data_IF_331179260692
#
_entry.id   IF_331179260692
#
_cell.length_a   1.000
_cell.length_b   1.000
_cell.length_c   1.000
_cell.angle_alpha   90.00
_cell.angle_beta   90.00
_cell.angle_gamma   90.00
#
_symmetry.space_group_name_H-M   'P 1'
#
loop_
_entity.id
_entity.type
_entity.pdbx_description
1 polymer ?
#
# COMPACT_ATOMS: atom_id res chain seq x y z
N UNK A 1 -29.79 58.48 -10.44
CA UNK A 1 -29.29 57.68 -10.89
C UNK A 1 -28.39 57.52 -9.76
N UNK A 2 -28.23 56.27 -8.79
CA UNK A 2 -27.83 55.11 -8.88
C UNK A 2 -26.44 55.28 -8.58
N UNK A 3 -25.97 53.86 -7.53
CA UNK A 3 -25.77 53.50 -6.96
C UNK A 3 -24.74 52.93 -6.05
N UNK A 4 -24.43 52.28 -4.42
CA UNK A 4 -23.48 51.44 -4.26
C UNK A 4 -21.87 51.30 -3.85
N UNK A 5 -21.35 51.34 -2.73
CA UNK A 5 -20.50 51.00 -2.14
C UNK A 5 -19.49 50.23 -2.21
N UNK A 6 -18.34 50.34 -1.34
CA UNK A 6 -17.23 49.27 -1.11
C UNK A 6 -17.28 48.20 -0.39
N UNK A 7 -16.55 47.62 -0.88
CA UNK A 7 -15.88 45.87 -0.31
C UNK A 7 -15.31 45.31 -1.59
N UNK A 8 -14.03 45.28 -1.12
CA UNK A 8 -12.90 43.71 -0.66
C UNK A 8 -12.20 43.53 -0.12
N UNK A 9 -11.65 43.39 1.22
CA UNK A 9 -10.94 43.13 2.22
C UNK A 9 -10.47 42.00 1.78
N UNK A 10 -8.79 41.73 1.24
CA UNK A 10 -8.11 40.36 1.35
C UNK A 10 -7.79 40.14 2.18
N UNK A 11 -8.44 39.31 3.02
CA UNK A 11 -7.95 38.19 3.87
C UNK A 11 -7.16 37.50 3.58
N UNK A 12 -6.00 37.12 4.31
CA UNK A 12 -4.90 36.68 4.41
C UNK A 12 -5.20 35.41 5.29
N UNK A 13 -5.92 34.28 4.75
CA UNK A 13 -6.39 33.33 5.80
C UNK A 13 -4.81 32.33 6.84
N UNK A 14 -3.62 32.61 7.30
CA UNK A 14 -2.92 32.10 8.51
C UNK A 14 -3.91 30.83 8.24
N UNK A 15 -3.56 29.33 8.52
CA UNK A 15 -4.25 28.73 9.01
C UNK A 15 -2.62 27.65 9.72
N UNK A 16 -2.89 27.99 10.86
CA UNK A 16 -1.81 27.99 11.85
C UNK A 16 -2.37 26.35 12.20
N UNK A 17 -1.71 25.15 11.51
CA UNK A 17 -2.14 23.67 11.96
C UNK A 17 -1.74 23.88 13.68
N UNK A 18 -2.23 23.99 14.88
CA UNK A 18 -2.00 23.63 15.96
C UNK A 18 -1.66 21.95 16.06
N UNK A 19 -0.21 21.74 16.29
CA UNK A 19 -0.17 20.05 17.01
C UNK A 19 -0.30 20.16 18.31
N UNK A 20 -1.33 19.78 18.86
CA UNK A 20 -1.51 19.03 20.07
C UNK A 20 -0.53 17.80 20.25
N UNK A 21 0.24 17.80 20.56
CA UNK A 21 1.56 16.41 21.36
C UNK A 21 0.64 16.40 22.85
N UNK A 22 0.06 15.35 23.26
CA UNK A 22 -0.90 14.40 24.36
C UNK A 22 0.59 13.84 24.89
N UNK A 23 1.61 14.76 26.16
CA UNK A 23 2.33 13.73 26.92
C UNK A 23 1.12 13.16 28.05
N UNK A 24 0.95 11.69 28.10
CA UNK A 24 0.59 11.00 29.08
C UNK A 24 1.20 11.01 30.20
N UNK A 25 1.31 11.44 31.73
CA UNK A 25 1.86 11.37 32.59
C UNK A 25 1.31 9.88 33.39
N UNK A 26 2.15 9.23 33.77
CA UNK A 26 1.93 7.90 34.13
C UNK A 26 1.34 8.46 35.66
N UNK A 27 0.25 7.78 36.25
CA UNK A 27 -0.04 7.54 37.77
C UNK A 27 -0.40 6.34 38.44
N UNK A 28 0.37 6.00 39.39
CA UNK A 28 0.62 4.74 39.79
C UNK A 28 -0.89 4.80 40.98
N UNK A 29 -1.56 3.67 41.43
CA UNK A 29 -2.66 3.76 42.32
C UNK A 29 -2.57 2.28 42.84
N UNK A 30 -1.96 1.97 43.74
CA UNK A 30 -1.90 0.56 44.02
C UNK A 30 -3.06 -0.15 44.49
N UNK A 31 -2.79 -1.44 44.33
CA UNK A 31 -3.65 -2.41 45.38
C UNK A 31 -5.27 -2.48 45.40
N UNK A 32 -5.64 -4.06 45.71
CA UNK A 32 -6.85 -4.13 46.43
C UNK A 32 -7.73 -5.82 45.47
N UNK A 33 -7.22 -6.46 46.07
CA UNK A 33 -7.79 -7.82 45.26
C UNK A 33 -9.07 -8.39 45.76
N UNK A 34 -9.58 -9.66 45.21
CA UNK A 34 -10.52 -10.05 45.29
C UNK A 34 -11.48 -10.42 44.72
N UNK A 35 -12.15 -11.89 44.22
CA UNK A 35 -13.57 -12.52 44.24
C UNK A 35 -14.21 -12.25 42.91
N UNK A 36 -13.60 -13.54 42.30
CA UNK A 36 -15.25 -14.75 41.50
C UNK A 36 -15.81 -15.23 42.19
N UNK A 37 -16.88 -15.65 42.16
CA UNK A 37 -17.19 -17.13 41.22
C UNK A 37 -18.20 -17.28 40.47
N UNK A 38 -18.10 -17.70 39.82
CA UNK A 38 -19.18 -18.51 38.82
C UNK A 38 -19.05 -19.39 37.77
N UNK A 39 -18.84 -20.95 37.65
CA UNK A 39 -19.30 -22.09 36.77
C UNK A 39 -20.39 -22.24 36.02
N UNK A 40 -21.12 -22.13 35.05
CA UNK A 40 -22.13 -23.23 34.61
C UNK A 40 -22.13 -23.13 32.89
N UNK A 41 -21.77 -24.55 32.84
CA UNK A 41 -22.20 -25.45 31.87
C UNK A 41 -23.13 -25.21 30.95
N UNK A 42 -22.65 -26.00 30.08
CA UNK A 42 -22.92 -26.70 28.31
C UNK A 42 -24.70 -27.23 28.27
N UNK A 43 -25.21 -27.73 27.58
CA UNK A 43 -24.90 -29.00 27.03
C UNK A 43 -24.86 -28.57 25.09
N UNK A 44 -24.63 -30.02 24.30
CA UNK A 44 -24.87 -30.71 24.23
C UNK A 44 -25.52 -31.60 23.01
N UNK A 45 -25.21 -31.82 21.88
CA UNK A 45 -25.28 -32.61 21.29
C UNK A 45 -26.81 -32.67 20.48
N UNK A 46 -26.39 -33.03 18.89
CA UNK A 46 -27.56 -33.06 17.81
C UNK A 46 -27.03 -33.27 16.31
N UNK A 47 -26.85 -35.11 16.20
CA UNK A 47 -26.09 -35.38 15.11
C UNK A 47 -27.14 -35.53 13.91
N UNK A 48 -26.53 -35.77 12.72
CA UNK A 48 -27.19 -36.65 11.57
C UNK A 48 -28.28 -35.85 10.23
N UNK A 49 -27.71 -35.71 9.58
CA UNK A 49 -28.44 -35.73 8.00
C UNK A 49 -28.65 -37.60 7.81
N UNK A 50 -29.00 -37.60 6.12
CA UNK A 50 -28.36 -37.18 5.09
C UNK A 50 -29.74 -37.41 4.46
N UNK A 51 -30.10 -37.08 3.07
CA UNK A 51 -30.77 -37.77 1.81
C UNK A 51 -30.32 -36.56 0.57
N UNK A 52 -29.27 -37.32 -0.69
CA UNK A 52 -29.37 -36.71 -1.72
C UNK A 52 -29.61 -38.15 -2.38
N UNK A 53 -30.27 -38.22 -3.73
CA UNK A 53 -30.57 -39.44 -4.60
C UNK A 53 -30.70 -39.01 -6.07
N UNK A 54 -30.09 -39.13 -6.70
CA UNK A 54 -30.77 -39.09 -8.31
C UNK A 54 -29.44 -39.83 -9.12
N UNK A 55 -29.04 -41.11 -9.62
CA UNK A 55 -28.76 -41.71 -10.23
C UNK A 55 -28.84 -41.81 -11.61
N UNK A 56 -28.53 -41.76 -12.49
CA UNK A 56 -29.14 -42.96 -14.40
C UNK A 56 -28.78 -41.46 -15.26
N UNK A 57 -28.31 -42.20 -16.24
CA UNK A 57 -27.69 -43.21 -16.65
C UNK A 57 -27.91 -43.03 -18.65
N UNK A 58 -26.82 -43.00 -19.05
CA UNK A 58 -26.45 -43.08 -20.24
C UNK A 58 -27.55 -43.21 -21.70
N UNK A 59 -26.84 -42.71 -22.67
CA UNK A 59 -27.72 -42.95 -24.14
C UNK A 59 -26.51 -42.02 -25.37
N UNK A 60 -25.93 -43.50 -26.10
CA UNK A 60 -25.67 -43.15 -27.13
C UNK A 60 -26.08 -42.82 -29.09
N UNK A 61 -25.22 -42.59 -29.41
CA UNK A 61 -25.36 -42.80 -31.11
C UNK A 61 -25.85 -41.58 -32.15
N UNK A 62 -25.62 -41.59 -33.12
CA UNK A 62 -24.53 -42.60 -34.14
C UNK A 62 -23.71 -41.73 -34.54
N UNK A 63 -22.46 -42.56 -35.17
CA UNK A 63 -22.06 -43.48 -36.41
C UNK A 63 -21.04 -43.01 -37.18
N UNK A 64 -20.87 -44.23 -38.34
CA UNK A 64 -19.21 -44.27 -38.95
C UNK A 64 -18.44 -44.74 -39.67
N UNK A 65 -16.63 -44.99 -39.58
CA UNK A 65 -16.55 -45.08 -40.74
C UNK A 65 -15.02 -44.23 -41.16
N UNK A 66 -13.86 -44.26 -41.78
CA UNK A 66 -13.30 -45.79 -41.37
C UNK A 66 -11.73 -45.59 -41.76
N UNK A 67 -10.73 -46.66 -41.70
CA UNK A 67 -9.09 -46.89 -41.99
C UNK A 67 -9.13 -47.19 -42.97
N UNK A 68 -7.31 -46.16 -43.83
CA UNK A 68 -6.72 -47.04 -44.42
C UNK A 68 -5.69 -46.02 -44.63
N UNK A 69 -4.27 -46.64 -44.92
CA UNK A 69 -2.74 -45.92 -45.09
C UNK A 69 -2.27 -46.00 -46.36
N UNK A 70 -0.93 -46.09 -46.49
CA UNK A 70 0.28 -44.40 -46.65
C UNK A 70 0.54 -44.79 -48.06
N UNK A 71 1.29 -44.07 -47.89
CA UNK A 71 2.95 -43.29 -49.06
C UNK A 71 2.44 -42.74 -50.63
N UNK A 72 3.20 -42.52 -51.33
CA UNK A 72 4.97 -41.74 -50.97
C UNK A 72 4.78 -40.45 -51.99
N UNK A 73 5.76 -40.08 -52.03
CA UNK A 73 6.86 -38.56 -52.49
C UNK A 73 6.67 -38.47 -53.60
N UNK A 74 6.55 -37.37 -54.46
CA UNK A 74 7.83 -36.88 -55.46
C UNK A 74 7.92 -35.31 -55.24
N UNK A 75 8.99 -34.43 -55.46
CA UNK A 75 10.32 -34.53 -56.21
C UNK A 75 10.20 -33.38 -57.44
N UNK A 76 11.30 -32.45 -56.78
CA UNK A 76 11.84 -31.31 -58.14
C UNK A 76 12.69 -30.43 -57.56
N UNK A 77 13.56 -29.72 -58.34
CA UNK A 77 14.76 -29.91 -58.11
C UNK A 77 15.73 -28.77 -58.12
N UNK A 78 16.62 -28.17 -57.84
CA UNK A 78 17.76 -27.02 -58.79
C UNK A 78 18.61 -26.66 -58.27
N UNK A 79 19.72 -26.77 -57.33
CA UNK A 79 20.88 -25.99 -56.80
C UNK A 79 21.69 -25.17 -58.08
N UNK A 80 21.74 -23.99 -58.15
CA UNK A 80 22.87 -23.50 -59.04
C UNK A 80 23.46 -22.51 -57.84
N UNK A 81 25.32 -22.29 -57.67
CA UNK A 81 26.19 -21.49 -56.77
C UNK A 81 26.31 -20.07 -58.09
N UNK A 82 26.10 -19.15 -57.32
CA UNK A 82 27.63 -18.12 -57.51
C UNK A 82 28.75 -17.85 -56.88
N UNK A 83 29.85 -17.81 -57.42
CA UNK A 83 31.10 -17.47 -56.75
C UNK A 83 31.34 -16.38 -56.27
N UNK A 84 32.60 -16.65 -54.91
CA UNK A 84 33.01 -15.55 -54.46
C UNK A 84 34.34 -14.80 -55.09
N UNK A 85 33.97 -13.48 -54.73
CA UNK A 85 35.50 -12.52 -55.06
C UNK A 85 36.29 -12.39 -53.48
N UNK A 86 37.42 -12.77 -53.52
CA UNK A 86 38.54 -12.61 -53.00
C UNK A 86 38.71 -11.35 -52.11
N UNK A 87 39.22 -11.39 -51.06
CA UNK A 87 39.90 -11.23 -50.01
C UNK A 87 39.57 -9.65 -49.38
N UNK A 88 39.17 -9.93 -48.33
CA UNK A 88 39.07 -8.64 -47.35
C UNK A 88 39.42 -8.68 -45.76
N UNK A 89 40.64 -8.63 -45.48
CA UNK A 89 40.94 -9.35 -43.96
C UNK A 89 40.35 -7.54 -43.02
N UNK A 90 39.15 -8.96 -42.30
CA UNK A 90 38.48 -8.51 -40.88
C UNK A 90 39.66 -9.38 -40.02
N UNK A 91 40.27 -8.93 -39.33
CA UNK A 91 41.33 -9.42 -38.14
C UNK A 91 39.06 -9.43 -36.95
N UNK A 92 39.13 -10.52 -36.84
CA UNK A 92 37.99 -10.80 -35.37
C UNK A 92 38.38 -10.26 -34.15
N UNK A 93 38.01 -9.07 -33.84
CA UNK A 93 38.21 -8.80 -32.23
C UNK A 93 37.87 -9.93 -31.60
N UNK A 94 38.17 -10.46 -30.30
CA UNK A 94 37.43 -11.40 -30.15
C UNK A 94 36.34 -10.27 -28.93
N UNK A 95 35.28 -10.79 -29.21
CA UNK A 95 33.51 -10.56 -28.63
C UNK A 95 33.84 -10.70 -26.89
N UNK A 96 35.17 -10.55 -26.10
CA UNK A 96 35.17 -10.48 -24.51
C UNK A 96 34.18 -9.58 -23.71
N UNK A 97 32.86 -10.28 -23.07
CA UNK A 97 32.42 -9.49 -22.16
C UNK A 97 31.45 -8.39 -22.67
N UNK A 98 30.64 -8.33 -23.44
CA UNK A 98 29.23 -7.37 -22.65
C UNK A 98 29.07 -7.78 -21.74
N UNK A 99 29.61 -6.65 -20.94
CA UNK A 99 29.24 -7.01 -19.50
C UNK A 99 27.87 -6.97 -19.14
N UNK A 100 26.69 -7.25 -18.69
CA UNK A 100 25.75 -7.15 -18.40
C UNK A 100 25.70 -5.66 -17.88
N UNK A 101 24.43 -4.88 -18.50
CA UNK A 101 24.47 -3.84 -18.40
C UNK A 101 24.71 -3.22 -16.82
N UNK A 102 25.17 -2.55 -16.13
CA UNK A 102 25.51 -2.92 -14.96
C UNK A 102 24.36 -1.54 -14.74
N UNK A 103 23.67 -1.77 -13.76
CA UNK A 103 22.06 -1.58 -13.40
C UNK A 103 22.78 0.00 -12.69
N UNK A 104 22.32 1.03 -13.00
CA UNK A 104 22.87 2.33 -12.79
C UNK A 104 21.97 2.19 -11.57
N UNK A 105 22.70 2.08 -10.37
CA UNK A 105 21.83 2.35 -8.89
C UNK A 105 21.29 4.04 -9.06
N UNK A 106 19.99 3.60 -8.92
CA UNK A 106 19.02 4.91 -8.34
C UNK A 106 19.75 5.54 -7.67
N UNK A 107 20.06 6.79 -7.91
CA UNK A 107 20.21 8.29 -6.87
C UNK A 107 18.99 8.14 -5.82
N UNK A 108 20.13 8.00 -4.75
CA UNK A 108 19.54 8.46 -3.90
C UNK A 108 19.11 9.46 -3.07
N UNK A 109 17.57 9.97 -2.87
CA UNK A 109 16.65 11.31 -2.85
C UNK A 109 17.80 12.09 -1.57
N UNK A 110 17.74 13.67 -1.95
CA UNK A 110 18.17 14.66 -0.90
C UNK A 110 17.73 14.41 0.74
N UNK A 111 18.22 14.25 1.87
CA UNK A 111 18.01 14.34 3.11
C UNK A 111 16.96 15.39 3.75
N UNK A 112 15.95 15.13 3.02
CA UNK A 112 14.97 16.34 3.66
C UNK A 112 15.34 17.20 5.10
N UNK A 113 14.35 18.30 5.01
CA UNK A 113 14.25 18.78 6.67
C UNK A 113 12.87 18.93 7.20
N UNK A 114 11.69 18.52 6.98
CA UNK A 114 10.34 18.25 6.74
C UNK A 114 9.97 16.88 6.12
N UNK A 115 8.94 16.87 6.26
CA UNK A 115 8.06 14.82 5.71
C UNK A 115 7.44 16.32 4.57
N UNK A 116 6.96 15.42 3.51
CA UNK A 116 6.04 16.03 2.44
C UNK A 116 4.70 15.96 3.25
N UNK A 117 3.37 16.86 3.21
CA UNK A 117 2.60 16.74 4.12
C UNK A 117 1.87 16.87 2.85
N UNK A 118 2.18 16.70 1.87
CA UNK A 118 0.87 17.16 0.06
C UNK A 118 1.51 17.11 -0.40
N UNK A 119 0.30 16.20 -1.36
CA UNK A 119 1.27 15.84 -2.98
C UNK A 119 0.57 17.00 -4.01
N UNK A 120 1.10 17.38 -4.62
CA UNK A 120 0.63 18.26 -6.02
C UNK A 120 -0.17 17.68 -6.41
N UNK A 121 -1.40 18.08 -6.60
CA UNK A 121 -2.56 17.61 -7.38
C UNK A 121 -1.66 17.80 -8.93
N UNK A 122 -2.11 16.21 -9.90
CA UNK A 122 -1.95 17.17 -11.38
C UNK A 122 -2.57 18.01 -11.85
N UNK A 123 -2.56 18.42 -12.88
CA UNK A 123 -3.14 19.62 -13.96
C UNK A 123 -4.22 18.41 -14.39
N UNK A 124 -4.20 17.93 -14.58
CA UNK A 124 -5.19 16.53 -15.28
C UNK A 124 -6.13 15.39 -14.33
N UNK A 125 -5.77 15.87 -12.99
CA UNK A 125 -6.62 15.81 -11.66
C UNK A 125 -6.62 16.67 -10.29
N UNK A 126 -7.38 17.92 -10.62
CA UNK A 126 -7.41 18.74 -10.03
C UNK A 126 -7.88 18.57 -8.38
N UNK A 127 -8.79 17.68 -7.92
CA UNK A 127 -9.20 17.45 -7.60
C UNK A 127 -8.69 15.62 -6.90
N UNK A 128 -6.96 15.50 -7.01
CA UNK A 128 -6.47 14.54 -6.48
C UNK A 128 -6.43 14.24 -4.80
N UNK A 129 -6.40 12.99 -3.93
CA UNK A 129 -6.29 13.07 -3.09
C UNK A 129 -5.46 11.74 -2.48
N UNK A 130 -4.76 11.72 -1.37
CA UNK A 130 -4.15 9.96 -0.86
C UNK A 130 -4.49 9.54 -0.16
N UNK A 131 -5.03 8.52 -0.06
CA UNK A 131 -5.93 7.37 1.17
C UNK A 131 -4.29 6.71 1.62
N UNK A 132 -3.90 6.56 3.14
CA UNK A 132 -2.71 6.42 3.22
C UNK A 132 -3.30 5.45 4.53
N UNK A 133 -2.90 4.69 4.86
CA UNK A 133 -3.00 3.47 6.18
C UNK A 133 -1.85 3.09 7.09
N UNK A 134 -1.81 3.07 7.94
CA UNK A 134 -0.62 3.21 9.07
C UNK A 134 -0.75 1.82 9.78
N UNK A 135 0.38 0.79 10.13
CA UNK A 135 0.35 0.12 11.03
C UNK A 135 0.38 -1.47 11.09
N UNK A 136 -0.50 -1.58 9.82
CA UNK A 136 -0.76 -3.26 8.92
C UNK A 136 0.33 -3.57 8.57
N UNK A 137 0.28 -5.07 8.20
CA UNK A 137 -0.97 -5.70 7.47
C UNK A 137 -1.77 -6.11 8.67
N UNK A 138 -2.60 -5.93 9.05
CA UNK A 138 -3.65 -7.13 10.33
C UNK A 138 -4.93 -8.06 9.19
N UNK A 139 -4.41 -8.97 9.46
CA UNK A 139 -5.61 -10.35 8.96
C UNK A 139 -6.64 -9.73 8.95
N UNK A 140 -7.25 -9.24 9.99
CA UNK A 140 -8.44 -8.90 10.71
C UNK A 140 -9.12 -7.98 9.84
N UNK A 141 -8.36 -6.90 9.56
CA UNK A 141 -9.21 -5.24 9.08
C UNK A 141 -8.47 -5.32 7.82
N UNK A 142 -7.10 -5.51 7.47
CA UNK A 142 -6.51 -4.98 5.96
C UNK A 142 -7.71 -5.95 4.97
N UNK A 143 -8.00 -7.11 5.01
CA UNK A 143 -8.56 -7.15 3.95
C UNK A 143 -9.64 -6.90 3.61
N UNK A 144 -10.57 -6.53 4.84
CA UNK A 144 -11.62 -5.89 4.17
C UNK A 144 -11.58 -4.36 3.52
N UNK A 145 -10.62 -3.78 3.87
CA UNK A 145 -10.06 -2.33 3.26
C UNK A 145 -9.47 -2.73 1.75
N UNK A 146 -8.84 -3.40 1.95
CA UNK A 146 -8.69 -3.82 0.21
C UNK A 146 -10.17 -4.39 -0.32
N UNK A 147 -10.60 -4.72 0.09
CA UNK A 147 -11.87 -5.51 -0.93
C UNK A 147 -12.64 -4.21 -0.96
N UNK A 148 -12.72 -3.38 -0.42
CA UNK A 148 -13.60 -1.98 -0.33
C UNK A 148 -12.86 -0.92 -1.53
N UNK A 149 -11.43 -0.73 -1.19
CA UNK A 149 -10.61 -0.22 -2.92
C UNK A 149 -10.85 -0.54 -4.14
N UNK A 150 -10.53 -2.10 -3.99
CA UNK A 150 -11.10 -2.94 -5.57
C UNK A 150 -12.50 -2.77 -5.45
N UNK A 151 -13.03 -3.00 -4.94
CA UNK A 151 -14.89 -2.36 -5.43
C UNK A 151 -14.59 -0.91 -6.30
N UNK A 152 -13.96 -0.19 -5.48
CA UNK A 152 -14.29 1.39 -6.39
C UNK A 152 -13.59 1.26 -7.42
N UNK A 153 -12.14 0.46 -7.48
CA UNK A 153 -11.32 0.92 -8.12
C UNK A 153 -10.59 1.58 -7.88
N UNK A 154 -9.88 1.96 -6.78
CA UNK A 154 -9.09 2.75 -5.96
C UNK A 154 -7.77 2.47 -5.28
N UNK A 155 -6.45 2.77 -5.81
CA UNK A 155 -5.65 2.63 -5.04
C UNK A 155 -4.87 3.47 -3.47
N UNK A 156 -4.10 2.87 -3.33
CA UNK A 156 -3.64 3.82 -1.39
C UNK A 156 -2.62 3.13 -0.93
N UNK A 157 -2.00 4.13 0.00
CA UNK A 157 -0.57 3.78 0.43
C UNK A 157 -1.02 3.47 1.95
N UNK A 158 0.45 2.12 1.98
CA UNK A 158 0.32 1.48 3.15
C UNK A 158 1.73 1.38 3.52
N UNK A 159 1.46 2.37 4.80
CA UNK A 159 2.84 2.27 6.19
C UNK A 159 2.96 0.92 6.58
N UNK A 160 3.71 -0.22 6.59
CA UNK A 160 3.62 -0.93 6.84
C UNK A 160 5.21 -1.45 8.51
N UNK A 161 4.36 -1.42 9.39
CA UNK A 161 4.86 -2.51 10.54
C UNK A 161 6.21 -3.57 10.26
N UNK A 162 7.31 -3.71 10.27
CA UNK A 162 7.94 -5.08 9.89
C UNK A 162 7.57 -6.26 10.75
N UNK A 163 7.15 -5.68 11.98
CA UNK A 163 6.33 -6.77 12.75
C UNK A 163 4.81 -7.63 12.24
N UNK A 164 4.47 -6.59 11.10
CA UNK A 164 2.83 -6.66 10.89
C UNK A 164 3.22 -7.50 9.76
N UNK A 165 3.98 -6.56 9.10
CA UNK A 165 4.40 -7.46 7.80
C UNK A 165 5.10 -9.36 7.65
N UNK A 166 6.11 -9.15 8.87
CA UNK A 166 6.42 -10.58 9.04
C UNK A 166 5.88 -11.29 9.07
N UNK A 167 4.83 -11.58 9.84
CA UNK A 167 3.42 -12.56 9.56
C UNK A 167 2.55 -12.43 8.67
N UNK A 168 2.29 -11.28 8.03
CA UNK A 168 1.26 -11.24 7.24
C UNK A 168 2.04 -11.12 5.45
N UNK A 169 3.07 -11.73 5.05
CA UNK A 169 3.36 -11.64 3.94
C UNK A 169 2.80 -11.95 2.11
N UNK A 170 2.01 -12.41 2.80
CA UNK A 170 0.45 -12.58 1.63
C UNK A 170 -0.16 -11.23 1.41
N UNK A 171 -0.38 -10.70 2.25
CA UNK A 171 -1.14 -9.21 2.76
C UNK A 171 0.03 -8.54 2.17
N UNK A 172 1.53 -8.43 1.98
CA UNK A 172 2.03 -7.64 1.40
C UNK A 172 1.91 -8.16 -0.25
N UNK A 173 2.02 -9.35 -0.67
CA UNK A 173 1.57 -9.38 -1.90
C UNK A 173 0.72 -9.04 -2.66
N UNK A 174 -0.80 -9.29 -2.11
CA UNK A 174 -1.85 -8.78 -2.04
C UNK A 174 -1.95 -7.06 -2.59
N UNK A 175 -1.73 -6.46 -1.88
CA UNK A 175 -1.41 -4.91 -1.91
C UNK A 175 -0.84 -4.56 -3.24
N UNK A 176 0.70 -5.05 -3.42
CA UNK A 176 1.38 -4.86 -4.57
C UNK A 176 0.60 -5.43 -5.72
N UNK A 177 -0.27 -6.72 -5.59
CA UNK A 177 -1.33 -7.24 -6.99
C UNK A 177 -1.97 -6.56 -7.44
N UNK A 178 -2.77 -5.65 -6.44
CA UNK A 178 -3.78 -4.63 -6.62
C UNK A 178 -2.86 -3.30 -7.01
N UNK A 179 -1.95 -3.22 -7.32
CA UNK A 179 -1.46 -2.07 -7.23
C UNK A 179 -1.59 -0.87 -6.33
N UNK A 180 -1.37 -1.18 -4.82
CA UNK A 180 -1.36 -0.34 -3.59
C UNK A 180 0.13 0.03 -3.87
N UNK A 181 0.47 0.93 -3.10
CA UNK A 181 2.23 1.11 -2.73
C UNK A 181 2.38 1.13 -1.28
N UNK A 182 3.30 0.32 -0.90
CA UNK A 182 3.93 -0.07 0.41
C UNK A 182 5.27 0.89 0.94
N UNK A 183 4.90 1.37 1.95
CA UNK A 183 5.90 1.98 2.55
C UNK A 183 6.27 1.58 3.90
N UNK A 184 7.39 1.88 4.49
CA UNK A 184 8.29 1.66 5.35
C UNK A 184 7.40 2.29 6.65
N UNK A 185 6.88 1.77 8.16
CA UNK A 185 6.88 2.50 9.23
C UNK A 185 7.07 1.97 10.25
N UNK A 186 8.89 1.63 10.37
CA UNK A 186 9.47 0.83 11.60
C UNK A 186 9.44 -0.33 11.77
N UNK A 187 10.00 -0.66 12.48
CA UNK A 187 9.70 -2.30 12.90
C UNK A 187 8.80 -2.53 13.79
N UNK A 188 9.09 -2.61 14.93
CA UNK A 188 8.05 -1.90 16.23
C UNK A 188 7.34 -0.85 16.42
N UNK A 189 7.40 -0.18 15.90
CA UNK A 189 6.56 1.70 15.78
C UNK A 189 6.58 1.88 17.24
N UNK A 190 8.39 2.53 17.50
CA UNK A 190 8.74 2.88 18.62
C UNK A 190 8.81 4.40 18.38
N UNK A 191 8.82 5.37 19.72
CA UNK A 191 8.56 6.65 19.61
C UNK A 191 10.06 7.20 18.87
N UNK A 192 10.45 7.24 17.69
CA UNK A 192 11.99 7.79 16.68
C UNK A 192 13.00 8.49 17.56
N UNK A 193 11.97 9.88 18.52
CA UNK A 193 13.20 10.94 18.99
C UNK A 193 13.77 9.84 20.39
N UNK A 194 13.39 8.86 21.20
CA UNK A 194 13.50 8.10 21.87
C UNK A 194 14.93 7.19 21.65
N UNK A 195 15.03 6.88 20.15
CA UNK A 195 16.23 6.06 19.81
C UNK A 195 17.16 6.56 19.59
N UNK A 196 18.78 5.60 19.33
CA UNK A 196 20.03 6.30 18.90
C UNK A 196 19.87 5.70 17.08
N UNK A 197 20.37 6.35 16.97
CA UNK A 197 20.50 6.45 15.14
C UNK A 197 20.88 4.84 14.81
N UNK A 198 21.68 4.19 15.66
CA UNK A 198 22.35 2.41 14.75
C UNK A 198 20.94 1.49 15.53
N UNK A 199 19.94 2.29 16.45
CA UNK A 199 18.66 0.99 16.76
C UNK A 199 17.61 1.28 16.03
N UNK A 200 17.38 2.72 15.15
CA UNK A 200 16.20 3.54 14.29
C UNK A 200 16.46 3.10 12.82
N UNK A 201 18.12 3.20 12.75
CA UNK A 201 18.78 1.73 11.36
C UNK A 201 17.79 0.65 10.89
N UNK A 202 17.98 -0.08 12.16
CA UNK A 202 17.59 -1.53 12.43
C UNK A 202 16.18 -1.56 12.32
N UNK A 203 15.51 -0.68 12.95
CA UNK A 203 13.95 -0.15 12.76
C UNK A 203 13.58 -0.20 11.08
N UNK A 204 14.17 0.81 10.67
CA UNK A 204 13.77 1.22 8.78
C UNK A 204 14.20 -0.34 8.13
N UNK A 205 15.73 -0.56 8.36
CA UNK A 205 16.06 -1.33 7.25
C UNK A 205 15.58 -3.29 7.72
N UNK A 206 15.35 -3.03 8.64
CA UNK A 206 14.58 -4.67 8.85
C UNK A 206 13.31 -4.95 8.04
N UNK A 207 12.87 -3.67 8.57
CA UNK A 207 11.33 -3.59 7.95
C UNK A 207 11.61 -3.33 6.36
N UNK A 208 12.48 -2.63 5.49
CA UNK A 208 12.55 -2.62 4.28
C UNK A 208 12.80 -4.19 3.71
N UNK A 209 13.86 -4.74 4.35
CA UNK A 209 14.31 -5.92 3.95
C UNK A 209 13.06 -7.16 4.02
N UNK A 210 11.83 -7.12 5.13
CA UNK A 210 11.07 -8.21 4.87
C UNK A 210 9.82 -7.25 3.38
N UNK A 211 9.41 -6.10 3.49
CA UNK A 211 9.35 -5.68 2.50
C UNK A 211 9.91 -6.12 1.17
N UNK A 212 11.09 -6.08 0.97
CA UNK A 212 11.61 -6.58 -0.16
C UNK A 212 11.36 -7.79 -0.77
N UNK A 213 11.65 -9.50 0.40
CA UNK A 213 11.17 -10.38 0.36
C UNK A 213 10.23 -10.77 -0.34
N UNK A 214 9.02 -10.18 0.29
CA UNK A 214 7.74 -10.26 -0.18
C UNK A 214 7.21 -10.16 -1.33
N UNK A 215 7.71 -8.76 -1.74
CA UNK A 215 7.10 -8.04 -2.74
C UNK A 215 7.91 -7.70 -3.96
N UNK A 216 9.23 -8.01 -3.91
CA UNK A 216 10.25 -8.41 -4.73
C UNK A 216 10.99 -6.50 -5.23
N UNK A 217 9.99 -5.60 -4.75
CA UNK A 217 10.50 -4.23 -4.35
C UNK A 217 10.80 -3.52 -2.96
N UNK A 218 12.11 -3.15 -2.46
CA UNK A 218 12.44 -2.02 -1.40
C UNK A 218 10.87 -1.11 -1.27
N UNK A 219 10.51 -0.54 -0.16
CA UNK A 219 9.83 0.34 -0.30
C UNK A 219 10.22 2.00 -0.34
N UNK A 220 10.23 3.01 -0.92
CA UNK A 220 10.65 4.44 -1.59
C UNK A 220 9.80 5.31 -0.56
N UNK A 221 9.35 4.79 0.67
CA UNK A 221 8.12 6.06 0.90
C UNK A 221 8.76 5.43 2.59
N UNK A 222 8.67 6.05 3.35
CA UNK A 222 8.96 6.33 4.85
C UNK A 222 8.02 7.00 5.61
N UNK A 223 7.25 6.76 6.87
CA UNK A 223 6.71 7.71 7.96
C UNK A 223 7.24 6.97 8.88
N UNK A 224 7.27 8.03 9.74
CA UNK A 224 7.39 7.76 11.22
C UNK A 224 6.16 7.77 12.26
N UNK A 225 6.82 6.88 12.85
CA UNK A 225 5.40 6.67 13.88
C UNK A 225 4.87 7.79 14.83
N UNK A 226 3.77 7.96 15.15
CA UNK A 226 3.22 9.39 15.10
C UNK A 226 3.23 10.32 15.06
N UNK A 227 3.76 10.77 13.86
CA UNK A 227 4.71 11.65 13.17
C UNK A 227 5.70 12.47 13.92
N UNK A 228 6.50 11.52 15.06
CA UNK A 228 7.51 11.99 15.59
C UNK A 228 8.95 11.98 14.90
N UNK A 229 9.29 13.14 14.19
CA UNK A 229 10.66 13.02 13.28
C UNK A 229 11.66 13.80 14.02
N UNK A 230 12.78 12.80 14.01
CA UNK A 230 14.50 13.57 14.24
C UNK A 230 15.41 13.76 12.99
N UNK A 231 16.10 14.67 13.10
CA UNK A 231 17.32 14.78 11.79
C UNK A 231 17.70 13.29 11.19
N UNK A 232 18.03 12.10 12.37
CA UNK A 232 18.43 10.65 11.84
C UNK A 232 17.45 10.35 11.04
N UNK A 233 16.09 10.20 11.53
CA UNK A 233 14.94 9.83 10.47
C UNK A 233 14.88 10.09 9.21
N UNK A 234 15.43 11.32 9.13
CA UNK A 234 15.38 12.22 7.41
C UNK A 234 17.12 11.46 6.75
N UNK A 235 18.20 11.20 7.67
CA UNK A 235 19.09 10.80 7.34
C UNK A 235 19.02 9.27 6.44
N UNK A 236 18.70 8.40 7.33
CA UNK A 236 18.37 6.92 7.51
C UNK A 236 17.51 6.71 6.15
N UNK A 237 16.40 7.60 6.28
CA UNK A 237 15.47 7.34 5.45
C UNK A 237 16.00 7.56 3.37
N UNK A 238 16.82 8.66 3.49
CA UNK A 238 17.61 9.09 2.21
C UNK A 238 18.53 8.10 1.88
N UNK A 239 19.46 7.69 2.94
CA UNK A 239 20.50 6.70 2.71
C UNK A 239 19.70 5.44 2.48
N UNK A 240 18.46 4.99 2.30
CA UNK A 240 17.91 4.05 2.08
C UNK A 240 17.24 4.15 1.19
N UNK A 241 17.09 5.18 0.83
CA UNK A 241 16.44 5.43 -1.24
C UNK A 241 14.83 6.00 -0.72
N UNK A 242 14.20 6.55 0.57
CA UNK A 242 12.95 6.62 0.56
C UNK A 242 12.91 8.34 0.69
N UNK A 243 11.95 8.83 0.67
CA UNK A 243 10.97 9.86 1.33
C UNK A 243 10.19 9.94 1.94
N UNK A 244 10.06 10.88 2.51
CA UNK A 244 9.67 11.17 4.42
C UNK A 244 7.69 11.69 3.99
N UNK A 245 6.71 11.09 4.06
CA UNK A 245 5.89 11.45 3.77
C UNK A 245 4.93 11.08 4.89
N UNK A 246 4.17 12.44 5.70
CA UNK A 246 3.28 12.42 6.48
C UNK A 246 1.60 12.32 5.80
N UNK A 247 0.92 13.49 6.81
CA UNK A 247 -0.27 13.47 6.43
C UNK A 247 -0.71 14.95 6.80
N UNK A 248 -2.57 15.59 6.35
CA UNK A 248 -2.75 16.63 6.64
C UNK A 248 -4.01 16.36 6.65
N UNK A 249 -4.83 15.65 6.69
CA UNK A 249 -6.34 15.12 7.26
C UNK A 249 -6.02 13.55 7.67
N UNK A 250 -6.23 13.82 9.34
CA UNK A 250 -6.32 12.91 10.29
C UNK A 250 -7.85 12.35 10.86
N UNK A 251 -7.65 11.40 10.46
CA UNK A 251 -9.27 10.97 10.99
C UNK A 251 -9.08 10.02 12.44
N UNK A 252 -8.41 10.39 13.16
CA UNK A 252 -7.92 9.57 14.71
C UNK A 252 -9.20 8.50 14.77
N UNK A 253 -9.09 7.68 13.77
CA UNK A 253 -9.63 6.54 14.11
C UNK A 253 -9.16 5.54 15.29
N UNK A 254 -7.80 5.50 15.78
CA UNK A 254 -6.87 4.99 16.18
C UNK A 254 -8.13 4.89 18.05
N UNK A 255 -8.63 6.18 18.14
CA UNK A 255 -9.01 6.64 19.60
C UNK A 255 -10.36 5.97 19.26
N UNK A 256 -11.25 5.05 18.53
CA UNK A 256 -12.10 5.13 18.40
C UNK A 256 -13.57 5.76 18.00
N UNK A 257 -13.39 6.77 18.02
CA UNK A 257 -14.56 7.88 17.96
C UNK A 257 -15.60 7.68 17.29
N UNK A 258 -15.62 6.47 16.79
CA UNK A 258 -17.43 6.23 15.84
C UNK A 258 -16.99 6.44 14.44
N UNK A 259 -18.19 5.56 13.38
CA UNK A 259 -18.10 5.45 12.38
C UNK A 259 -18.61 6.98 12.22
N UNK A 260 -19.10 7.52 12.13
CA UNK A 260 -20.22 8.75 11.83
C UNK A 260 -19.20 9.97 11.73
N UNK A 261 -18.03 10.04 12.90
CA UNK A 261 -17.01 10.83 13.35
C UNK A 261 -15.78 11.10 12.51
N UNK A 262 -15.50 9.62 12.35
CA UNK A 262 -14.31 9.17 11.17
C UNK A 262 -15.04 9.82 9.57
N UNK A 263 -15.77 9.37 9.37
CA UNK A 263 -16.98 9.98 8.22
C UNK A 263 -16.66 11.17 8.07
N UNK A 264 -17.40 12.66 8.97
CA UNK A 264 -17.20 13.56 8.86
C UNK A 264 -16.11 14.40 8.98
N UNK A 265 -14.78 13.95 9.63
CA UNK A 265 -13.66 14.46 9.78
C UNK A 265 -12.71 14.37 7.78
N UNK A 266 -13.13 13.31 7.42
CA UNK A 266 -13.04 13.14 5.76
C UNK A 266 -13.40 13.97 5.08
N UNK A 267 -14.50 13.89 5.48
CA UNK A 267 -15.34 14.88 4.28
C UNK A 267 -15.30 16.20 4.57
N UNK A 268 -15.17 16.82 5.62
CA UNK A 268 -14.69 18.36 6.35
C UNK A 268 -13.20 18.74 5.31
N UNK A 269 -12.32 17.42 5.63
CA UNK A 269 -10.57 17.55 5.59
C UNK A 269 -10.65 17.44 3.79
N UNK A 270 -12.02 17.05 2.65
CA UNK A 270 -11.21 16.93 1.58
C UNK A 270 -11.05 18.24 0.97
N UNK A 271 -9.98 18.00 0.48
CA UNK A 271 -9.47 18.97 -0.56
C UNK A 271 -8.32 18.42 -1.77
N UNK A 272 -7.81 18.89 -2.50
CA UNK A 272 -7.01 18.55 -3.83
C UNK A 272 -5.27 18.54 -2.84
N UNK A 273 -4.77 17.65 -3.06
CA UNK A 273 -3.62 17.69 -2.47
C UNK A 273 -3.52 16.74 -0.81
N UNK A 274 -4.70 16.30 -0.60
CA UNK A 274 -4.59 16.26 0.87
C UNK A 274 -4.44 14.56 1.52
N UNK A 275 -3.45 14.18 1.96
CA UNK A 275 -3.24 12.93 2.16
C UNK A 275 -4.16 12.65 3.59
N UNK A 276 -4.35 11.62 3.48
CA UNK A 276 -5.90 11.04 4.61
C UNK A 276 -4.95 10.05 5.55
N UNK A 277 -4.72 10.35 6.87
CA UNK A 277 -4.25 9.58 7.62
C UNK A 277 -5.41 8.59 8.42
N UNK A 278 -5.49 7.02 7.99
CA UNK A 278 -6.17 6.25 8.72
C UNK A 278 -5.35 5.04 8.86
N UNK A 279 -6.02 3.74 9.84
CA UNK A 279 -5.01 2.71 10.41
C UNK A 279 -5.62 1.43 9.80
N UNK A 280 -4.90 0.53 9.74
CA UNK A 280 -5.62 -0.78 9.16
C UNK A 280 -5.27 -2.06 10.44
N UNK A 281 -4.30 -1.51 11.51
CA UNK A 281 -3.94 -2.11 12.29
C UNK A 281 -3.71 -1.49 14.00
N UNK A 282 -2.90 -1.85 15.06
CA UNK A 282 -3.12 -0.94 16.26
C UNK A 282 -4.12 -0.66 17.25
N UNK A 283 -4.98 -2.03 17.44
CA UNK A 283 -5.89 -2.13 18.24
C UNK A 283 -7.64 -2.76 17.20
N UNK A 284 -8.54 -2.35 17.56
CA UNK A 284 -9.82 -2.38 17.05
C UNK A 284 -9.90 -1.40 15.89
N UNK A 285 -9.86 -2.09 14.65
CA UNK A 285 -10.63 -0.86 12.98
C UNK A 285 -11.40 -1.21 12.79
N UNK A 286 -12.39 -1.73 13.44
CA UNK A 286 -13.45 -2.05 12.73
C UNK A 286 -14.75 -0.65 12.35
N UNK A 287 -14.42 0.57 12.77
CA UNK A 287 -14.72 1.97 12.44
C UNK A 287 -14.00 2.29 11.59
N UNK A 288 -12.62 2.05 11.43
CA UNK A 288 -12.13 2.60 10.12
C UNK A 288 -12.20 1.42 8.89
N UNK A 289 -13.07 0.81 9.13
CA UNK A 289 -13.01 -0.21 7.62
C UNK A 289 -14.88 0.32 7.76
N UNK A 290 -15.05 0.70 8.52
CA UNK A 290 -17.34 0.98 8.14
C UNK A 290 -16.83 2.33 7.63
N UNK A 291 -16.16 2.86 8.03
CA UNK A 291 -16.01 4.43 7.55
C UNK A 291 -15.11 4.76 6.14
N UNK A 292 -14.38 3.94 5.86
CA UNK A 292 -14.23 4.02 4.44
C UNK A 292 -15.13 3.58 3.94
N UNK A 293 -16.19 2.57 3.79
CA UNK A 293 -16.75 1.88 2.90
C UNK A 293 -18.04 3.01 3.31
N UNK A 294 -17.97 4.26 3.64
CA UNK A 294 -19.19 5.40 3.82
C UNK A 294 -18.23 6.13 3.06
N UNK A 295 -17.17 6.60 3.61
CA UNK A 295 -16.86 7.93 2.88
C UNK A 295 -16.04 8.02 1.76
N UNK A 296 -16.11 6.75 1.05
CA UNK A 296 -14.99 6.79 -0.23
C UNK A 296 -15.93 6.96 -1.73
N UNK A 297 -17.13 6.24 -1.47
CA UNK A 297 -18.21 6.65 -2.76
C UNK A 297 -18.75 8.48 -2.39
N UNK A 298 -18.67 8.38 -1.51
CA UNK A 298 -19.15 10.11 -1.22
C UNK A 298 -17.90 10.82 -1.57
N UNK A 299 -16.76 10.40 -1.62
CA UNK A 299 -15.35 11.31 -2.34
C UNK A 299 -15.55 11.22 -3.66
N UNK A 300 -15.76 10.24 -4.16
CA UNK A 300 -16.04 9.57 -5.90
C UNK A 300 -16.87 10.44 -5.71
N UNK A 301 -18.06 10.37 -5.61
CA UNK A 301 -19.36 11.41 -5.82
C UNK A 301 -19.21 12.47 -6.14
N UNK A 302 -18.23 13.61 -5.30
CA UNK A 302 -18.11 14.47 -5.46
C UNK A 302 -17.07 14.91 -6.27
N UNK A 303 -16.44 14.44 -7.33
CA UNK A 303 -15.55 14.36 -8.16
C UNK A 303 -13.78 14.04 -7.51
N UNK A 304 -13.32 13.63 -6.14
CA UNK A 304 -12.31 13.65 -5.72
C UNK A 304 -11.84 11.80 -6.30
N UNK A 305 -10.37 12.70 -6.69
CA UNK A 305 -9.73 10.99 -7.37
C UNK A 305 -8.88 10.72 -6.45
N UNK A 306 -8.62 9.30 -6.27
CA UNK A 306 -7.01 8.88 -5.13
C UNK A 306 -6.48 8.59 -6.14
N UNK A 307 -5.24 9.11 -5.97
CA UNK A 307 -4.05 9.16 -6.50
C UNK A 307 -2.58 8.46 -5.80
N UNK A 308 -1.96 8.10 -6.18
CA UNK A 308 -0.76 7.43 -5.57
C UNK A 308 0.47 8.75 -5.87
N UNK A 309 1.59 8.90 -5.19
CA UNK A 309 2.33 9.77 -5.39
C UNK A 309 3.46 9.07 -6.53
N UNK A 310 3.97 9.93 -7.43
CA UNK A 310 4.45 9.55 -8.33
C UNK A 310 5.93 9.01 -7.38
N UNK A 311 6.84 7.95 -7.63
CA UNK A 311 7.85 7.27 -6.97
C UNK A 311 9.09 8.59 -7.28
N UNK A 312 10.01 8.95 -6.15
CA UNK A 312 11.10 9.53 -6.31
C UNK A 312 11.65 9.21 -7.61
N UNK A 313 12.92 10.57 -8.22
CA UNK A 313 13.18 9.69 -9.30
C UNK A 313 14.52 9.07 -9.00
N UNK A 314 14.60 7.88 -9.52
CA UNK A 314 15.30 6.95 -9.97
C UNK A 314 16.72 7.24 -10.68
#
# INVERSE_FOLDING_TARGET
MKNDEPTVERRVLLRSAVFLGVAAAAGLVTGGENDLPGSGQAPGLGASGPGASGLGGTGFGPGPGGAAGPVPLAGAPGAARPQSPRGASYRLQPMTSEGSPERVAAAKPAVRTRPILELPAAASTPSAMTLTFDDGPDPRYTPAILDTLARYGVRAMFFVCGEMATDNRDLLRRMVAEGHVIGNHTWTHPLIPTLGRPALAAEIGRTSEVVQQATGEAPVWFRAPYGAWNRAAFEIGAELGMEPLAWTVDTLDWKEPGTTTIVSRVLKGAAPGVIVLNHDAGGNRSQSVQALATYLPQLLGRGFRMTLPAPPPR
#
